data_IF_199356648685
#
_entry.id   IF_199356648685
#
_cell.length_a   1.000
_cell.length_b   1.000
_cell.length_c   1.000
_cell.angle_alpha   90.00
_cell.angle_beta   90.00
_cell.angle_gamma   90.00
#
_symmetry.space_group_name_H-M   'P 1'
#
loop_
_entity.id
_entity.type
_entity.pdbx_description
1 polymer ?
#
# COMPACT_ATOMS: atom_id res chain seq x y z
N UNK A 1 52.32 20.17 -8.79
CA UNK A 1 52.49 19.96 -9.84
C UNK A 1 51.92 17.39 -10.10
N UNK A 2 50.96 17.22 -9.86
CA UNK A 2 50.79 15.32 -10.07
C UNK A 2 49.77 15.34 -10.82
N UNK A 3 49.61 15.23 -11.85
CA UNK A 3 49.02 14.82 -13.22
C UNK A 3 48.07 13.12 -12.86
N UNK A 4 46.77 12.80 -12.80
CA UNK A 4 45.90 11.64 -12.94
C UNK A 4 45.78 10.95 -14.06
N UNK A 5 46.08 10.74 -14.58
CA UNK A 5 45.68 10.06 -15.81
C UNK A 5 44.81 9.11 -15.94
N UNK A 6 43.76 9.50 -16.40
CA UNK A 6 42.59 8.78 -16.90
C UNK A 6 42.60 7.40 -17.02
N UNK A 7 42.27 6.32 -16.73
CA UNK A 7 41.67 4.88 -17.18
C UNK A 7 40.27 4.93 -17.08
N UNK A 8 39.93 4.84 -18.84
CA UNK A 8 38.57 4.22 -19.08
C UNK A 8 38.99 2.54 -18.92
N UNK A 9 38.12 1.78 -18.70
CA UNK A 9 38.02 0.59 -18.62
C UNK A 9 36.56 -0.11 -19.04
N UNK A 10 36.05 -0.35 -20.29
CA UNK A 10 35.45 -1.11 -21.15
C UNK A 10 35.36 -2.04 -21.10
N UNK A 11 34.20 -3.17 -20.02
CA UNK A 11 34.00 -4.66 -20.52
C UNK A 11 32.65 -4.67 -20.56
N UNK A 12 32.77 -4.63 -21.70
CA UNK A 12 31.64 -5.46 -22.24
C UNK A 12 31.64 -7.01 -22.09
N UNK A 13 30.37 -7.31 -21.35
CA UNK A 13 30.12 -9.15 -21.04
C UNK A 13 28.63 -9.68 -20.82
N UNK A 14 27.90 -9.85 -22.27
CA UNK A 14 27.09 -10.68 -22.52
C UNK A 14 26.61 -11.72 -21.36
N UNK A 15 26.28 -11.92 -21.03
CA UNK A 15 25.96 -12.97 -20.05
C UNK A 15 24.18 -13.29 -20.29
N UNK A 16 23.85 -13.84 -20.73
CA UNK A 16 22.28 -14.91 -20.83
C UNK A 16 22.20 -15.90 -20.22
N UNK A 17 21.50 -15.66 -19.04
CA UNK A 17 21.14 -16.51 -18.40
C UNK A 17 19.54 -16.74 -18.05
N UNK A 18 18.96 -17.83 -18.85
CA UNK A 18 17.98 -17.73 -18.33
C UNK A 18 17.87 -19.17 -17.83
N UNK A 19 17.34 -18.38 -16.38
CA UNK A 19 16.73 -19.27 -14.93
C UNK A 19 14.99 -18.96 -15.36
N UNK A 20 14.66 -20.15 -15.32
CA UNK A 20 13.64 -20.96 -14.91
C UNK A 20 13.43 -20.52 -13.10
N UNK A 21 12.71 -19.98 -12.40
CA UNK A 21 12.52 -19.65 -11.20
C UNK A 21 11.26 -19.25 -10.65
N UNK A 22 10.41 -19.77 -10.14
CA UNK A 22 9.59 -19.67 -9.30
C UNK A 22 8.33 -18.44 -9.43
N UNK A 23 7.18 -18.55 -10.05
CA UNK A 23 6.60 -17.60 -9.64
C UNK A 23 5.85 -17.06 -8.12
N UNK A 24 6.41 -16.72 -7.54
CA UNK A 24 5.59 -16.06 -6.60
C UNK A 24 4.67 -15.33 -6.56
N UNK A 25 3.42 -15.49 -7.11
CA UNK A 25 1.95 -15.12 -6.87
C UNK A 25 1.87 -13.99 -5.73
N UNK A 26 2.68 -13.03 -6.24
CA UNK A 26 1.73 -11.50 -5.84
C UNK A 26 0.53 -11.25 -6.34
N UNK A 27 -0.25 -11.80 -5.89
CA UNK A 27 -1.82 -11.69 -6.10
C UNK A 27 -2.35 -10.11 -6.02
N UNK A 28 -1.35 -9.33 -6.88
CA UNK A 28 -1.32 -8.04 -7.54
C UNK A 28 -2.45 -8.38 -8.85
N UNK A 29 -3.42 -7.58 -8.96
CA UNK A 29 -4.76 -7.88 -9.67
C UNK A 29 -4.52 -7.18 -10.92
N UNK A 30 -3.05 -7.49 -11.95
CA UNK A 30 -2.81 -7.32 -12.86
C UNK A 30 -3.23 -8.01 -13.89
N UNK A 31 -4.64 -7.70 -14.95
CA UNK A 31 -4.99 -8.86 -15.85
C UNK A 31 -3.75 -9.20 -16.73
N UNK A 32 -3.82 -10.99 -16.80
CA UNK A 32 -2.93 -11.04 -18.08
C UNK A 32 -3.35 -10.82 -19.09
N UNK A 33 -2.94 -10.01 -19.94
CA UNK A 33 -2.64 -10.04 -21.39
C UNK A 33 -3.74 -10.66 -22.32
N UNK A 34 -4.82 -10.58 -22.60
CA UNK A 34 -6.18 -11.29 -23.32
C UNK A 34 -7.35 -11.67 -22.41
N UNK A 35 -7.44 -10.93 -21.13
CA UNK A 35 -8.91 -11.72 -20.51
C UNK A 35 -9.60 -10.31 -20.69
N UNK A 36 -10.28 -9.94 -21.56
CA UNK A 36 -11.56 -9.11 -21.49
C UNK A 36 -12.25 -9.27 -20.27
N UNK A 37 -12.36 -8.44 -19.49
CA UNK A 37 -13.27 -8.45 -18.61
C UNK A 37 -14.70 -7.81 -18.84
N UNK A 38 -15.62 -8.99 -18.98
CA UNK A 38 -17.12 -8.35 -19.37
C UNK A 38 -17.82 -8.80 -18.16
N UNK A 39 -18.25 -6.96 -17.96
CA UNK A 39 -19.22 -6.58 -16.64
C UNK A 39 -18.05 -5.49 -16.02
N UNK A 40 -18.50 -5.00 -14.83
CA UNK A 40 -18.08 -4.16 -13.77
C UNK A 40 -17.85 -5.06 -12.90
N UNK A 41 -17.75 -6.89 -12.76
CA UNK A 41 -16.56 -6.86 -11.79
C UNK A 41 -17.87 -7.53 -10.15
N UNK A 42 -19.03 -6.51 -10.26
CA UNK A 42 -19.62 -6.84 -9.64
C UNK A 42 -19.66 -8.24 -8.23
N UNK A 43 -20.22 -8.97 -9.05
CA UNK A 43 -20.15 -10.32 -8.36
C UNK A 43 -18.64 -11.05 -7.47
N UNK A 44 -17.31 -10.54 -8.94
CA UNK A 44 -16.25 -10.67 -7.78
C UNK A 44 -15.80 -9.62 -6.73
N UNK A 45 -16.82 -8.33 -6.76
CA UNK A 45 -16.66 -7.37 -5.30
C UNK A 45 -17.24 -8.28 -4.11
N UNK A 46 -18.40 -8.85 -4.18
CA UNK A 46 -19.67 -9.06 -3.71
C UNK A 46 -18.82 -10.05 -2.83
N UNK A 47 -18.50 -11.09 -3.72
CA UNK A 47 -17.47 -12.40 -3.01
C UNK A 47 -16.60 -11.82 -1.85
N UNK A 48 -15.80 -10.90 -2.31
CA UNK A 48 -14.45 -10.55 -1.87
C UNK A 48 -14.54 -9.35 -0.51
N UNK A 49 -16.11 -8.96 -0.84
CA UNK A 49 -16.13 -7.70 0.49
C UNK A 49 -16.25 -7.88 1.83
N UNK A 50 -16.35 -9.25 2.59
CA UNK A 50 -16.06 -9.64 3.82
C UNK A 50 -14.68 -9.31 4.07
N UNK A 51 -13.51 -9.74 3.32
CA UNK A 51 -12.21 -9.86 3.16
C UNK A 51 -11.51 -8.79 3.18
N UNK A 52 -12.34 -7.89 2.61
CA UNK A 52 -11.81 -6.56 1.98
C UNK A 52 -11.91 -5.71 3.17
N UNK A 53 -13.67 -5.52 4.07
CA UNK A 53 -13.96 -4.85 5.42
C UNK A 53 -12.89 -5.18 6.21
N UNK A 54 -12.68 -6.32 6.91
CA UNK A 54 -11.57 -6.76 7.74
C UNK A 54 -9.80 -5.84 7.57
N UNK A 55 -10.23 -6.47 6.50
CA UNK A 55 -8.75 -5.51 5.86
C UNK A 55 -8.31 -4.12 6.39
N UNK A 56 -9.66 -3.36 5.99
CA UNK A 56 -9.52 -2.03 6.27
C UNK A 56 -9.62 -1.73 7.90
N UNK A 57 -10.74 -2.13 8.69
CA UNK A 57 -10.55 -2.27 9.84
C UNK A 57 -9.41 -3.02 10.65
N UNK A 58 -8.57 -3.66 10.46
CA UNK A 58 -7.53 -3.93 10.71
C UNK A 58 -6.38 -2.99 10.83
N UNK A 59 -6.58 -2.06 9.54
CA UNK A 59 -5.26 -0.97 9.32
C UNK A 59 -5.98 -0.12 10.00
N UNK A 60 -6.73 0.36 10.17
CA UNK A 60 -7.35 1.65 10.96
C UNK A 60 -7.23 1.10 12.64
N UNK A 61 -7.68 0.09 12.67
CA UNK A 61 -7.26 -0.31 14.52
C UNK A 61 -5.59 -0.22 14.98
N UNK A 62 -4.91 -0.53 13.85
CA UNK A 62 -3.34 -0.71 14.06
C UNK A 62 -2.90 0.93 13.88
N UNK A 63 -3.48 1.68 13.06
CA UNK A 63 -3.21 3.65 12.74
C UNK A 63 -3.52 4.38 13.86
N UNK A 64 -4.68 3.84 14.41
CA UNK A 64 -5.43 4.85 15.75
C UNK A 64 -5.12 3.85 17.02
N UNK A 65 -4.32 3.00 17.05
CA UNK A 65 -3.26 2.56 18.12
C UNK A 65 -2.57 3.16 19.11
N UNK A 66 -2.24 3.15 19.77
CA UNK A 66 -1.67 4.01 21.02
C UNK A 66 -0.29 3.96 20.39
N UNK A 67 0.60 4.70 21.45
CA UNK A 67 2.11 4.93 20.94
C UNK A 67 3.46 3.50 20.85
N UNK A 68 2.97 2.40 21.77
CA UNK A 68 3.42 0.92 21.56
C UNK A 68 3.09 0.29 20.79
N UNK A 69 1.74 0.71 19.80
CA UNK A 69 1.14 0.13 18.56
C UNK A 69 2.15 0.88 17.46
N UNK A 70 2.89 -0.77 16.59
CA UNK A 70 3.97 -0.68 15.56
C UNK A 70 3.02 -0.10 14.31
N UNK A 71 3.22 1.12 13.84
CA UNK A 71 2.37 1.47 12.80
C UNK A 71 1.52 2.81 13.40
N UNK A 72 1.41 2.99 14.26
CA UNK A 72 0.08 3.89 14.47
C UNK A 72 0.47 4.93 14.84
N UNK A 73 -0.40 5.95 14.45
CA UNK A 73 0.05 7.67 14.31
C UNK A 73 0.28 8.19 15.49
N UNK A 74 -0.02 8.00 16.76
CA UNK A 74 0.73 8.17 17.88
C UNK A 74 2.05 8.08 18.22
N UNK A 75 2.73 7.05 17.31
CA UNK A 75 4.10 6.53 17.70
C UNK A 75 4.72 7.32 16.85
N UNK A 76 4.23 8.02 15.66
CA UNK A 76 4.78 8.62 15.13
C UNK A 76 5.08 10.01 15.25
N UNK A 77 3.40 10.14 16.27
CA UNK A 77 3.85 12.27 16.49
C UNK A 77 4.81 11.86 17.92
N UNK A 78 4.66 10.71 18.58
CA UNK A 78 6.01 10.28 19.81
C UNK A 78 7.52 10.88 18.92
N UNK A 79 7.46 9.90 17.94
CA UNK A 79 9.20 10.31 17.31
C UNK A 79 9.26 11.56 16.29
N UNK A 80 8.12 12.27 16.29
CA UNK A 80 8.72 13.55 15.55
C UNK A 80 8.44 14.33 16.65
N UNK A 81 7.89 14.58 18.04
CA UNK A 81 8.43 15.24 18.98
C UNK A 81 10.10 15.08 19.58
N UNK A 82 10.44 13.90 19.48
CA UNK A 82 11.74 13.26 19.96
C UNK A 82 12.95 14.24 18.83
N UNK A 83 12.65 14.00 17.86
CA UNK A 83 13.50 14.65 16.41
C UNK A 83 13.65 16.19 16.83
N UNK A 84 12.60 17.11 16.89
CA UNK A 84 12.06 18.33 17.29
C UNK A 84 13.13 18.62 18.29
N UNK A 85 12.91 17.44 19.58
CA UNK A 85 13.56 17.90 20.86
C UNK A 85 14.95 17.74 20.91
N UNK A 86 15.37 16.77 19.39
CA UNK A 86 16.86 16.71 19.71
C UNK A 86 17.43 17.51 18.22
N UNK A 87 16.66 18.73 18.00
CA UNK A 87 16.95 19.22 17.17
C UNK A 87 17.34 18.59 15.49
N UNK A 88 17.01 17.85 15.43
CA UNK A 88 16.90 17.10 13.89
C UNK A 88 16.30 17.00 13.02
N UNK A 89 16.08 18.76 12.29
CA UNK A 89 15.25 19.39 11.31
C UNK A 89 14.83 18.11 10.57
N UNK A 90 15.52 18.04 9.84
CA UNK A 90 15.59 17.15 8.76
C UNK A 90 15.46 15.61 8.98
N UNK A 91 15.08 15.14 10.55
CA UNK A 91 14.51 14.15 10.70
C UNK A 91 13.23 14.46 10.89
N UNK A 92 12.89 15.41 11.68
CA UNK A 92 11.58 16.05 11.71
C UNK A 92 10.74 16.31 10.48
N UNK A 93 11.45 17.05 9.88
CA UNK A 93 10.25 17.49 8.32
C UNK A 93 10.15 16.09 7.85
N UNK A 94 11.19 14.64 7.38
CA UNK A 94 10.58 13.78 6.94
C UNK A 94 9.98 12.64 7.54
N UNK A 95 9.85 12.88 9.00
CA UNK A 95 8.59 12.01 9.75
C UNK A 95 7.17 13.11 9.90
N UNK A 96 7.64 14.62 9.53
CA UNK A 96 6.08 14.96 9.77
C UNK A 96 5.17 14.55 8.73
N UNK A 97 6.33 14.88 7.20
CA UNK A 97 5.58 14.25 5.72
C UNK A 97 5.01 12.84 6.14
N UNK A 98 5.58 11.77 6.91
CA UNK A 98 4.75 10.36 6.78
C UNK A 98 3.65 10.53 7.78
N UNK A 99 3.81 11.34 8.96
CA UNK A 99 2.86 11.13 9.59
C UNK A 99 1.68 12.38 8.88
N UNK A 100 1.36 13.51 8.35
CA UNK A 100 0.52 14.01 7.10
C UNK A 100 -0.30 12.62 6.05
N UNK A 101 1.16 12.05 5.78
CA UNK A 101 0.30 10.86 4.35
C UNK A 101 -0.64 9.65 5.35
N UNK A 102 -0.09 9.63 7.08
CA UNK A 102 -0.79 8.49 7.47
C UNK A 102 -2.06 8.92 7.80
N UNK A 103 -1.99 9.65 8.48
CA UNK A 103 -3.87 10.74 8.71
C UNK A 103 -4.28 10.71 7.52
N UNK A 104 -4.28 11.50 6.35
CA UNK A 104 -4.66 11.17 4.98
C UNK A 104 -5.17 9.75 4.79
N UNK A 105 -4.27 9.08 5.21
CA UNK A 105 -4.70 7.26 4.86
C UNK A 105 -5.63 6.86 5.58
N UNK A 106 -5.24 7.18 6.38
CA UNK A 106 -6.54 6.61 7.70
C UNK A 106 -7.93 7.42 6.96
N UNK A 107 -8.01 8.95 6.86
CA UNK A 107 -9.19 9.13 6.17
C UNK A 107 -10.02 8.63 4.73
N UNK A 108 -9.12 8.36 4.28
CA UNK A 108 -9.43 7.41 3.05
C UNK A 108 -9.42 6.30 3.13
N UNK A 109 -9.54 5.32 4.12
CA UNK A 109 -9.71 4.29 4.76
C UNK A 109 -11.00 4.07 5.61
N UNK A 110 -11.06 5.18 5.99
CA UNK A 110 -12.71 5.91 6.84
C UNK A 110 -13.68 5.95 5.51
N UNK A 111 -13.74 7.03 4.38
CA UNK A 111 -14.39 6.99 3.12
C UNK A 111 -14.76 5.38 2.83
N UNK A 112 -13.83 4.67 2.61
CA UNK A 112 -14.02 3.59 1.73
C UNK A 112 -14.61 2.28 2.63
N UNK A 113 -14.84 2.52 4.02
CA UNK A 113 -15.57 1.86 5.08
C UNK A 113 -17.19 1.91 4.62
N UNK A 114 -17.33 3.39 4.41
CA UNK A 114 -18.74 3.94 4.26
C UNK A 114 -19.35 3.27 2.80
N UNK A 115 -18.30 3.46 1.87
CA UNK A 115 -18.28 3.09 0.54
C UNK A 115 -18.66 1.54 0.18
N UNK A 116 -17.89 0.95 1.18
CA UNK A 116 -18.19 -0.85 1.11
C UNK A 116 -19.59 -1.25 1.70
N UNK A 117 -20.28 -0.31 2.73
CA UNK A 117 -21.68 -0.37 3.07
C UNK A 117 -22.43 -0.21 2.09
N UNK A 118 -22.49 0.88 1.40
CA UNK A 118 -23.37 0.72 0.31
C UNK A 118 -22.74 -0.45 -0.80
N UNK A 119 -22.45 -0.58 -1.20
CA UNK A 119 -21.24 -2.43 -1.70
C UNK A 119 -22.87 -3.22 -0.95
N UNK A 120 -21.94 -3.62 0.67
CA UNK A 120 -22.81 -4.73 1.15
C UNK A 120 -24.47 -4.67 0.91
N UNK A 121 -24.98 -3.54 0.94
CA UNK A 121 -26.41 -3.32 0.89
C UNK A 121 -26.82 -3.75 -0.36
N UNK A 122 -26.51 -3.27 -2.03
CA UNK A 122 -26.49 -3.49 -2.83
C UNK A 122 -26.35 -5.49 -3.21
N UNK A 123 -25.16 -5.24 -2.58
CA UNK A 123 -24.73 -6.85 -3.09
C UNK A 123 -25.79 -8.13 -2.39
N UNK A 124 -26.27 -7.58 -1.08
CA UNK A 124 -27.79 -8.46 -0.83
C UNK A 124 -28.81 -7.79 -1.53
N UNK A 125 -29.17 -7.14 -1.81
CA UNK A 125 -30.20 -6.71 -2.65
C UNK A 125 -30.21 -7.22 -4.41
N UNK A 126 -29.07 -7.55 -4.84
CA UNK A 126 -28.82 -8.09 -6.17
C UNK A 126 -28.30 -9.55 -6.05
N UNK A 127 -28.78 -10.14 -5.15
CA UNK A 127 -27.96 -12.01 -4.99
C UNK A 127 -26.66 -11.89 -5.14
N UNK A 128 -25.85 -11.01 -4.62
CA UNK A 128 -24.31 -11.38 -4.77
C UNK A 128 -23.34 -11.32 -5.76
N UNK A 129 -24.51 -9.90 -6.72
CA UNK A 129 -24.29 -9.60 -7.68
C UNK A 129 -24.52 -10.44 -9.47
N UNK A 130 -25.50 -11.54 -8.74
CA UNK A 130 -25.55 -12.40 -9.85
C UNK A 130 -26.79 -11.62 -10.84
N UNK A 131 -27.49 -10.54 -10.28
CA UNK A 131 -28.22 -9.94 -11.04
C UNK A 131 -27.71 -8.80 -11.84
N UNK A 132 -26.89 -8.84 -12.58
CA UNK A 132 -26.22 -7.69 -13.40
C UNK A 132 -25.81 -8.14 -14.57
#
# INVERSE_FOLDING_TARGET
MLTFRNAVVALAACGSLLAAGGSAAADDGTPAPGTTRSGDGAKKLCKRLPKIEKRIENALERMNGDAATRGSIARLEKRVAAAESAGHTEIETFLRNRLTARTSHVTTLEQRQKDLAKVKTWCRANGDGAKG
#
